data_IF_953089718528
#
_entry.id   IF_953089718528
#
_cell.length_a   1.000
_cell.length_b   1.000
_cell.length_c   1.000
_cell.angle_alpha   90.00
_cell.angle_beta   90.00
_cell.angle_gamma   90.00
#
_symmetry.space_group_name_H-M   'P 1'
#
loop_
_entity.id
_entity.type
_entity.pdbx_description
1 polymer ?
#
# COMPACT_ATOMS: atom_id res chain seq x y z
N UNK A 1 20.36 -18.65 40.54
CA UNK A 1 20.57 -17.34 39.82
C UNK A 1 19.59 -17.84 38.51
N UNK A 2 18.40 -17.82 39.45
CA UNK A 2 16.87 -17.56 38.46
C UNK A 2 16.52 -16.52 38.08
N UNK A 3 16.87 -15.59 37.42
CA UNK A 3 16.91 -14.69 36.88
C UNK A 3 16.44 -13.49 35.92
N UNK A 4 17.38 -12.69 36.03
CA UNK A 4 16.31 -11.42 35.02
C UNK A 4 15.31 -12.09 33.89
N UNK A 5 16.57 -12.91 32.67
CA UNK A 5 16.16 -13.43 31.55
C UNK A 5 14.52 -14.08 31.91
N UNK A 6 14.28 -14.94 32.82
CA UNK A 6 13.05 -15.31 33.33
C UNK A 6 11.84 -14.56 33.10
N UNK A 7 12.22 -13.74 34.20
CA UNK A 7 11.46 -12.52 34.43
C UNK A 7 11.06 -11.70 32.86
N UNK A 8 11.54 -11.57 32.17
CA UNK A 8 12.30 -10.82 31.08
C UNK A 8 11.52 -11.31 30.05
N UNK A 9 11.33 -12.64 29.69
CA UNK A 9 10.48 -13.62 29.41
C UNK A 9 9.23 -13.28 29.60
N UNK A 10 8.97 -13.68 30.75
CA UNK A 10 8.03 -13.46 31.31
C UNK A 10 7.04 -12.83 30.93
N UNK A 11 7.26 -11.47 31.66
CA UNK A 11 6.66 -9.82 30.99
C UNK A 11 6.67 -9.88 29.65
N UNK A 12 7.33 -10.02 28.92
CA UNK A 12 7.04 -10.15 27.28
C UNK A 12 5.78 -10.91 27.04
N UNK A 13 5.83 -12.17 27.44
CA UNK A 13 4.95 -13.40 27.01
C UNK A 13 3.95 -12.51 27.43
N UNK A 14 3.52 -11.95 29.16
CA UNK A 14 2.52 -11.37 29.65
C UNK A 14 1.64 -9.90 28.79
N UNK A 15 2.84 -9.35 28.41
CA UNK A 15 2.57 -7.98 27.99
C UNK A 15 1.88 -8.61 26.35
N UNK A 16 2.60 -9.71 25.73
CA UNK A 16 1.63 -10.11 24.67
C UNK A 16 0.49 -10.37 24.47
N UNK A 17 0.09 -11.32 25.94
CA UNK A 17 -1.10 -12.08 26.21
C UNK A 17 -2.05 -10.60 26.08
N UNK A 18 -1.94 -10.04 27.22
CA UNK A 18 -2.54 -8.71 27.98
C UNK A 18 -2.96 -8.02 25.92
N UNK A 19 -2.16 -7.57 25.34
CA UNK A 19 -2.76 -7.10 24.23
C UNK A 19 -3.07 -7.34 23.15
N UNK A 20 -3.18 -8.72 23.22
CA UNK A 20 -4.21 -10.09 22.22
C UNK A 20 -5.03 -9.95 22.77
N UNK A 21 -5.31 -9.94 24.00
CA UNK A 21 -6.65 -10.44 25.29
C UNK A 21 -7.36 -8.77 25.02
N UNK A 22 -7.04 -7.38 25.06
CA UNK A 22 -7.11 -6.39 24.63
C UNK A 22 -7.91 -6.10 23.31
N UNK A 23 -6.59 -6.52 22.39
CA UNK A 23 -7.35 -6.09 21.21
C UNK A 23 -8.66 -7.09 21.03
N UNK A 24 -8.26 -8.56 21.19
CA UNK A 24 -9.90 -9.32 21.02
C UNK A 24 -11.01 -8.50 21.36
N UNK A 25 -11.11 -8.11 22.66
CA UNK A 25 -11.84 -7.22 23.38
C UNK A 25 -12.62 -6.13 22.63
N UNK A 26 -11.47 -5.65 22.22
CA UNK A 26 -11.76 -3.95 21.49
C UNK A 26 -12.45 -4.48 19.82
N UNK A 27 -12.00 -5.23 19.09
CA UNK A 27 -12.25 -5.58 17.65
C UNK A 27 -13.88 -6.08 18.13
N UNK A 28 -14.05 -6.96 19.08
CA UNK A 28 -15.73 -7.75 19.52
C UNK A 28 -16.25 -6.76 19.71
N UNK A 29 -16.12 -5.46 20.36
CA UNK A 29 -17.20 -4.21 20.57
C UNK A 29 -17.02 -3.65 19.44
N UNK A 30 -16.13 -3.05 19.35
CA UNK A 30 -15.96 -2.28 17.31
C UNK A 30 -17.20 -3.06 16.40
N UNK A 31 -16.89 -4.18 16.16
CA UNK A 31 -17.61 -5.42 15.22
C UNK A 31 -19.35 -5.26 15.79
N UNK A 32 -19.73 -5.25 16.47
CA UNK A 32 -20.75 -5.30 16.92
C UNK A 32 -21.34 -3.68 17.14
N UNK A 33 -20.88 -2.66 17.30
CA UNK A 33 -21.34 -1.48 16.96
C UNK A 33 -21.07 -1.15 15.40
N UNK A 34 -20.04 -1.43 15.00
CA UNK A 34 -20.27 -1.31 13.51
C UNK A 34 -21.67 -1.70 12.76
N UNK A 35 -21.82 -3.01 12.51
CA UNK A 35 -23.00 -3.77 12.73
C UNK A 35 -24.03 -3.32 12.92
N UNK A 36 -24.21 -2.71 13.88
CA UNK A 36 -25.75 -1.79 14.18
C UNK A 36 -25.78 -0.86 13.55
N UNK A 37 -24.69 0.15 13.57
CA UNK A 37 -24.25 1.49 12.68
C UNK A 37 -24.78 0.75 11.24
N UNK A 38 -24.12 -0.26 10.66
CA UNK A 38 -25.15 -0.76 9.43
C UNK A 38 -26.53 -0.96 9.20
N UNK A 39 -27.26 -1.11 10.17
CA UNK A 39 -28.53 -1.54 10.51
C UNK A 39 -29.00 0.04 10.69
N UNK A 40 -28.85 1.02 11.27
CA UNK A 40 -29.31 2.45 11.24
C UNK A 40 -29.23 3.04 10.10
N UNK A 41 -28.48 2.39 9.30
CA UNK A 41 -28.09 3.10 7.64
C UNK A 41 -28.79 2.12 7.17
N UNK A 42 -29.58 1.38 7.09
CA UNK A 42 -30.72 0.51 6.40
C UNK A 42 -30.30 -0.25 5.33
N UNK A 43 -29.01 -0.61 6.07
CA UNK A 43 -28.73 -2.27 5.18
C UNK A 43 -29.73 -3.73 5.81
N UNK A 44 -29.39 -4.28 5.05
CA UNK A 44 -30.38 -5.56 5.86
C UNK A 44 -29.40 -6.04 7.09
N UNK A 45 -30.14 -6.61 7.80
CA UNK A 45 -30.16 -7.42 9.09
C UNK A 45 -29.43 -8.82 8.87
N UNK A 46 -29.40 -9.35 7.38
CA UNK A 46 -28.90 -10.52 7.42
C UNK A 46 -27.40 -10.35 6.43
N UNK A 47 -27.18 -9.01 6.44
CA UNK A 47 -25.98 -8.33 5.68
C UNK A 47 -25.17 -7.35 6.24
N UNK A 48 -25.66 -7.14 7.33
CA UNK A 48 -25.17 -6.04 8.30
C UNK A 48 -23.70 -6.77 8.88
N UNK A 49 -23.55 -7.33 9.14
CA UNK A 49 -22.29 -8.28 9.40
C UNK A 49 -21.15 -8.16 8.73
N UNK A 50 -21.88 -8.14 7.33
CA UNK A 50 -20.68 -7.98 6.08
C UNK A 50 -19.50 -6.10 6.62
N UNK A 51 -20.49 -5.34 6.66
CA UNK A 51 -20.02 -3.86 6.70
C UNK A 51 -18.42 -3.94 8.11
N UNK A 52 -18.56 -4.21 8.88
CA UNK A 52 -17.11 -4.18 9.81
C UNK A 52 -16.37 -5.53 9.36
N UNK A 53 -16.81 -6.18 8.59
CA UNK A 53 -16.05 -7.35 8.08
C UNK A 53 -15.52 -6.74 6.59
N UNK A 54 -15.66 -6.03 6.06
CA UNK A 54 -14.99 -5.30 4.57
C UNK A 54 -14.13 -4.34 5.10
N UNK A 55 -14.40 -3.77 6.16
CA UNK A 55 -13.12 -2.26 6.82
C UNK A 55 -12.57 -2.96 7.67
N UNK A 56 -12.56 -4.06 8.17
CA UNK A 56 -11.55 -4.78 9.08
C UNK A 56 -10.74 -5.52 8.44
N UNK A 57 -11.21 -6.24 7.25
CA UNK A 57 -10.52 -6.72 6.28
C UNK A 57 -9.73 -6.19 5.33
N UNK A 58 -10.02 -4.97 4.97
CA UNK A 58 -9.08 -3.80 4.54
C UNK A 58 -8.11 -3.05 5.60
N UNK A 59 -8.31 -3.11 6.59
CA UNK A 59 -7.27 -2.53 7.64
C UNK A 59 -6.34 -4.09 7.63
N UNK A 60 -6.33 -5.43 7.90
CA UNK A 60 -5.89 -6.63 7.65
C UNK A 60 -4.79 -6.43 6.47
N UNK A 61 -5.40 -6.25 5.47
CA UNK A 61 -4.68 -6.48 4.12
C UNK A 61 -4.23 -5.13 4.50
N UNK A 62 -4.05 -3.81 4.64
CA UNK A 62 -3.30 -2.78 4.64
C UNK A 62 -2.08 -3.47 5.67
N UNK A 63 -2.14 -3.67 6.84
CA UNK A 63 -1.55 -3.95 7.70
C UNK A 63 -0.39 -4.88 7.06
N UNK A 64 -0.88 -5.86 6.47
CA UNK A 64 0.23 -7.03 5.94
C UNK A 64 1.28 -6.34 4.76
N UNK A 65 0.37 -5.28 4.10
CA UNK A 65 0.98 -5.03 2.75
C UNK A 65 2.00 -3.73 3.28
N UNK A 66 1.84 -3.30 4.50
CA UNK A 66 2.75 -2.21 5.25
C UNK A 66 3.97 -3.15 5.70
N UNK A 67 3.63 -4.81 6.16
CA UNK A 67 4.87 -4.92 6.39
C UNK A 67 5.50 -6.07 5.75
N UNK A 68 4.62 -6.76 4.89
CA UNK A 68 5.45 -6.84 3.48
C UNK A 68 6.26 -6.18 3.02
N UNK A 69 6.15 -4.77 2.47
CA UNK A 69 6.56 -4.22 2.02
C UNK A 69 7.62 -2.67 2.66
N UNK A 70 8.14 -3.41 3.91
CA UNK A 70 8.41 -2.47 4.96
C UNK A 70 9.59 -1.58 4.86
N UNK A 71 10.13 -2.01 3.30
CA UNK A 71 11.44 -1.17 2.69
C UNK A 71 11.16 -0.53 1.45
N UNK A 72 9.92 -0.75 0.63
CA UNK A 72 9.46 0.01 -0.37
C UNK A 72 8.82 1.17 -0.38
N UNK A 73 8.67 1.94 -1.03
CA UNK A 73 7.71 3.03 -0.88
C UNK A 73 6.68 2.70 -1.59
N UNK A 74 6.12 1.90 -1.81
CA UNK A 74 4.81 1.73 -1.61
C UNK A 74 4.03 1.35 -0.49
N UNK A 75 5.26 0.94 1.05
CA UNK A 75 4.40 1.05 1.62
C UNK A 75 3.68 2.28 2.65
N UNK A 76 4.26 3.50 1.81
CA UNK A 76 3.05 4.16 2.02
C UNK A 76 1.78 4.72 2.00
N UNK A 77 1.80 3.85 0.42
CA UNK A 77 -0.14 3.69 0.34
C UNK A 77 -0.83 2.83 1.15
N UNK A 78 -0.34 1.17 1.82
CA UNK A 78 -0.82 0.57 2.86
C UNK A 78 -0.75 1.55 3.97
N UNK A 79 -0.04 2.23 4.60
CA UNK A 79 0.03 2.80 5.57
C UNK A 79 -1.05 4.26 5.78
N UNK A 80 -1.41 4.82 4.60
CA UNK A 80 -2.37 5.81 4.66
C UNK A 80 -3.51 4.52 4.10
N UNK A 81 -4.35 3.74 3.51
CA UNK A 81 -5.23 2.77 3.53
C UNK A 81 -5.59 2.36 5.21
N UNK A 82 -4.63 1.71 6.34
CA UNK A 82 -4.48 1.85 7.52
C UNK A 82 -4.76 2.58 8.56
N UNK A 83 -4.38 4.35 8.12
CA UNK A 83 -4.68 5.27 8.76
C UNK A 83 -6.19 5.94 8.22
N UNK A 84 -6.60 5.78 7.57
CA UNK A 84 -8.09 6.03 6.70
C UNK A 84 -9.35 4.86 7.53
N UNK A 85 -8.65 3.79 7.34
CA UNK A 85 -9.44 2.41 7.82
C UNK A 85 -9.55 3.03 9.05
N UNK A 86 -8.43 3.02 10.29
CA UNK A 86 -8.63 3.66 11.59
C UNK A 86 -9.50 4.41 11.75
N UNK A 87 -9.70 5.36 11.25
CA UNK A 87 -10.57 6.66 11.13
C UNK A 87 -11.89 6.47 10.88
N UNK A 88 -12.33 5.91 9.89
CA UNK A 88 -13.70 5.26 9.70
C UNK A 88 -13.36 3.80 10.84
N UNK A 89 -13.07 3.30 11.27
CA UNK A 89 -13.76 2.70 12.30
C UNK A 89 -13.75 3.12 13.76
N UNK A 90 -13.41 4.19 14.00
CA UNK A 90 -13.08 5.21 15.51
C UNK A 90 -14.49 5.98 14.52
N UNK A 91 -14.86 6.82 13.62
CA UNK A 91 -16.15 7.51 13.01
C UNK A 91 -17.05 7.09 13.48
N UNK A 92 -17.23 5.46 13.20
CA UNK A 92 -18.35 4.73 13.20
C UNK A 92 -18.91 3.86 14.41
N UNK A 93 -17.85 3.88 14.94
CA UNK A 93 -18.34 3.55 16.39
C UNK A 93 -18.94 4.85 17.22
N UNK A 94 -18.34 6.13 17.11
CA UNK A 94 -18.58 7.59 17.59
C UNK A 94 -19.88 8.09 17.46
N UNK A 95 -20.41 7.63 15.99
CA UNK A 95 -21.85 8.15 15.02
C UNK A 95 -22.62 7.34 15.58
N UNK A 96 -22.15 5.91 15.96
CA UNK A 96 -23.44 4.93 16.16
C UNK A 96 -23.41 5.18 18.06
N UNK A 97 -22.40 5.64 18.81
CA UNK A 97 -23.14 6.28 19.88
C UNK A 97 -23.73 7.49 19.95
N UNK A 98 -23.44 8.52 19.45
CA UNK A 98 -24.50 9.54 19.03
C UNK A 98 -25.75 9.28 18.64
N UNK A 99 -25.81 8.38 17.83
CA UNK A 99 -26.90 7.91 17.10
C UNK A 99 -27.89 7.34 17.77
N UNK A 100 -27.67 7.09 19.32
CA UNK A 100 -28.19 6.27 20.07
C UNK A 100 -29.77 5.47 19.90
N UNK A 101 -29.52 4.82 18.53
CA UNK A 101 -30.63 3.68 17.86
C UNK A 101 -31.63 4.85 17.12
N UNK A 102 -30.97 6.01 16.43
CA UNK A 102 -31.76 6.95 15.84
C UNK A 102 -31.76 6.14 14.39
N UNK A 103 -32.50 6.50 13.44
CA UNK A 103 -32.01 6.28 11.78
C UNK A 103 -30.88 7.64 11.85
N UNK A 104 -30.18 7.34 10.76
CA UNK A 104 -28.62 8.59 10.39
C UNK A 104 -29.67 8.82 9.27
N UNK A 105 -29.20 10.61 9.21
CA UNK A 105 -29.42 10.91 8.27
C UNK A 105 -29.23 10.96 6.99
N UNK A 106 -30.09 10.96 5.35
CA UNK A 106 -29.82 10.55 4.28
C UNK A 106 -28.13 10.38 3.73
N UNK A 107 -27.38 11.59 4.23
CA UNK A 107 -26.11 11.73 3.70
C UNK A 107 -25.23 10.50 4.42
N UNK A 108 -25.30 10.80 5.40
CA UNK A 108 -24.77 9.60 6.48
C UNK A 108 -24.98 8.24 5.99
N UNK A 109 -25.92 8.25 5.68
CA UNK A 109 -26.83 6.51 4.54
C UNK A 109 -26.14 6.29 3.13
N UNK A 110 -25.40 7.36 2.93
CA UNK A 110 -24.96 7.23 1.74
C UNK A 110 -23.49 7.41 1.83
N UNK A 111 -23.10 7.80 2.71
CA UNK A 111 -21.48 7.81 3.12
C UNK A 111 -21.35 6.12 3.52
N UNK A 112 -22.03 5.81 4.78
CA UNK A 112 -22.02 4.27 4.66
C UNK A 112 -22.30 2.77 3.90
N UNK A 113 -22.97 3.67 2.68
CA UNK A 113 -22.96 2.32 2.00
C UNK A 113 -21.95 2.81 0.67
N UNK A 114 -21.02 3.96 0.88
CA UNK A 114 -19.72 3.90 -0.23
C UNK A 114 -18.81 3.24 0.27
N UNK A 115 -18.87 2.78 1.57
CA UNK A 115 -17.81 2.33 2.53
C UNK A 115 -17.64 1.23 1.19
N UNK A 116 -18.33 0.11 1.07
CA UNK A 116 -18.06 -1.13 0.54
C UNK A 116 -17.32 -1.19 -0.62
N UNK A 117 -17.86 -0.43 -1.66
CA UNK A 117 -17.00 -0.09 -2.78
C UNK A 117 -15.92 0.47 -3.35
N UNK A 118 -15.58 1.43 -2.14
CA UNK A 118 -14.61 2.15 -1.96
C UNK A 118 -13.36 1.30 -1.88
N UNK A 119 -13.97 0.15 -0.56
CA UNK A 119 -13.24 -0.50 0.01
C UNK A 119 -12.09 -1.72 -0.66
N UNK A 120 -13.55 -2.19 -1.64
CA UNK A 120 -13.11 -3.39 -3.07
C UNK A 120 -11.95 -2.60 -3.83
N UNK A 121 -12.59 -1.24 -4.14
CA UNK A 121 -11.40 -0.16 -5.34
C UNK A 121 -10.00 -0.61 -4.41
N UNK A 122 -10.35 0.04 -3.53
CA UNK A 122 -8.68 0.00 -2.34
C UNK A 122 -8.04 -1.51 -2.22
N UNK A 123 -8.88 -2.35 -2.05
CA UNK A 123 -7.78 -3.72 -1.83
C UNK A 123 -7.40 -4.09 -2.89
N UNK A 124 -8.90 -4.30 -4.05
CA UNK A 124 -7.87 -4.68 -5.17
C UNK A 124 -6.28 -4.00 -5.89
N UNK A 125 -6.41 -2.35 -5.57
CA UNK A 125 -5.44 -2.01 -6.40
C UNK A 125 -4.60 -2.43 -4.90
N UNK A 126 -4.33 -2.39 -3.71
CA UNK A 126 -3.21 -3.20 -2.91
C UNK A 126 -3.16 -4.39 -3.00
N UNK A 127 -3.95 -5.02 -3.70
CA UNK A 127 -3.55 -6.84 -3.98
C UNK A 127 -2.71 -6.31 -5.12
N UNK A 128 -2.85 -5.59 -6.33
CA UNK A 128 -1.95 -5.24 -7.14
C UNK A 128 -0.60 -5.01 -7.13
N UNK A 129 -0.27 -3.77 -6.32
CA UNK A 129 0.98 -3.57 -5.99
C UNK A 129 1.52 -4.55 -4.75
N UNK A 130 0.86 -5.32 -4.37
CA UNK A 130 1.62 -6.75 -3.59
C UNK A 130 2.39 -7.73 -4.47
N UNK A 131 1.49 -7.89 -5.66
CA UNK A 131 1.56 -8.89 -7.11
C UNK A 131 2.64 -8.36 -7.73
N UNK A 132 3.14 -6.78 -7.85
CA UNK A 132 3.66 -6.38 -8.69
C UNK A 132 5.25 -6.01 -8.20
N UNK A 133 5.22 -6.11 -6.68
CA UNK A 133 6.24 -6.19 -5.78
C UNK A 133 6.84 -7.59 -5.94
N UNK A 134 6.25 -8.46 -5.86
CA UNK A 134 6.73 -9.44 -5.68
C UNK A 134 7.16 -10.84 -6.71
N UNK A 135 6.39 -9.48 -8.14
CA UNK A 135 7.24 -10.42 -9.71
C UNK A 135 8.30 -9.46 -9.92
N UNK A 136 8.94 -7.99 -8.88
CA UNK A 136 10.18 -7.26 -8.94
C UNK A 136 10.61 -7.30 -7.85
N UNK A 137 11.27 -8.48 -7.27
CA UNK A 137 12.04 -7.90 -6.24
C UNK A 137 13.49 -7.25 -6.22
N UNK A 138 13.67 -6.39 -5.58
CA UNK A 138 14.78 -5.03 -5.38
C UNK A 138 15.89 -5.92 -5.62
N UNK A 139 17.21 -6.21 -6.25
CA UNK A 139 18.16 -6.60 -5.97
C UNK A 139 18.77 -6.34 -4.35
N UNK A 140 18.56 -7.64 -3.37
CA UNK A 140 19.31 -7.22 -2.13
C UNK A 140 20.80 -6.45 -2.62
N UNK A 141 21.15 -5.10 -2.60
CA UNK A 141 22.62 -4.66 -2.49
C UNK A 141 23.28 -5.69 -1.29
N UNK A 142 23.48 -6.82 -1.85
CA UNK A 142 24.97 -7.10 -0.84
C UNK A 142 25.51 -5.97 -0.29
N UNK A 143 25.56 -6.08 1.18
CA UNK A 143 26.84 -5.33 1.25
C UNK A 143 27.70 -5.50 0.66
N UNK A 144 28.33 -4.26 0.44
CA UNK A 144 29.61 -3.96 -0.94
C UNK A 144 31.00 -4.77 0.19
N UNK A 145 31.68 -5.92 -0.04
CA UNK A 145 32.45 -6.59 1.07
C UNK A 145 33.43 -5.36 0.23
N UNK A 146 33.73 -4.44 1.74
CA UNK A 146 34.57 -3.47 1.54
C UNK A 146 36.07 -3.80 0.98
N UNK A 147 36.80 -3.34 0.07
CA UNK A 147 37.88 -3.89 -0.63
C UNK A 147 39.21 -4.59 0.25
N UNK A 148 39.31 -5.60 0.53
CA UNK A 148 40.27 -6.43 0.92
C UNK A 148 41.30 -5.53 1.39
N UNK A 149 41.71 -5.04 1.79
CA UNK A 149 42.84 -4.34 2.28
C UNK A 149 44.17 -5.18 1.28
N UNK A 150 44.95 -4.81 0.51
CA UNK A 150 45.58 -5.30 -0.44
C UNK A 150 46.71 -5.26 1.17
N UNK A 151 48.04 -6.47 1.21
CA UNK A 151 48.92 -5.96 1.65
C UNK A 151 49.76 -5.15 1.57
N UNK A 152 50.18 -4.17 2.16
CA UNK A 152 51.09 -3.59 1.87
C UNK A 152 53.01 -3.95 1.93
N UNK A 153 53.09 -3.77 0.72
CA UNK A 153 54.40 -4.42 -0.16
C UNK A 153 55.08 -3.49 0.58
N UNK A 154 56.35 -4.00 1.18
CA UNK A 154 57.80 -3.22 1.93
C UNK A 154 58.49 -2.17 0.51
N UNK A 155 59.06 -1.11 1.04
CA UNK A 155 59.98 -0.60 0.08
C UNK A 155 61.61 -1.27 0.07
N UNK A 156 61.85 -1.91 -1.36
CA UNK A 156 63.17 -2.28 -1.66
C UNK A 156 63.50 -1.25 -2.38
N UNK A 157 64.97 -0.54 -1.99
CA UNK A 157 65.48 0.42 -2.78
C UNK A 157 65.88 0.95 -4.22
N UNK A 158 65.93 1.85 -4.65
CA UNK A 158 66.50 2.06 -5.52
C UNK A 158 67.60 1.50 -6.13
N UNK A 159 68.37 1.62 -7.32
CA UNK A 159 68.55 3.27 -8.00
C UNK A 159 68.66 3.29 -9.36
N UNK A 160 68.94 4.77 -9.66
CA UNK A 160 69.73 5.14 -11.20
C UNK A 160 68.84 5.54 -12.14
N UNK A 161 68.44 6.60 -12.61
CA UNK A 161 68.48 7.13 -13.90
C UNK A 161 69.45 7.06 -15.08
N UNK A 162 68.91 6.79 -16.32
CA UNK A 162 68.79 8.20 -17.03
C UNK A 162 68.12 8.74 -17.72
N UNK A 163 67.91 10.07 -18.69
CA UNK A 163 67.04 10.82 -18.90
C UNK A 163 66.93 10.70 -20.57
N UNK A 164 66.51 11.33 -21.18
CA UNK A 164 65.48 11.72 -21.81
C UNK A 164 64.97 10.97 -23.23
N UNK A 165 63.71 10.99 -24.12
CA UNK A 165 63.30 11.02 -24.93
C UNK A 165 61.87 11.16 -25.40
N UNK A 166 62.23 12.50 -26.40
CA UNK A 166 60.95 13.49 -27.26
C UNK A 166 59.39 12.44 -27.19
N UNK A 167 58.48 13.86 -27.18
CA UNK A 167 57.55 13.76 -27.46
C UNK A 167 56.94 13.81 -29.08
N UNK A 168 56.18 12.93 -29.28
CA UNK A 168 55.31 14.14 -30.05
C UNK A 168 53.76 13.88 -29.91
N UNK A 169 53.27 15.53 -30.26
CA UNK A 169 51.66 15.96 -29.75
C UNK A 169 50.61 14.55 -30.75
N UNK A 170 49.61 15.03 -30.10
CA UNK A 170 48.35 14.05 -30.11
C UNK A 170 47.27 15.03 -31.59
N UNK A 171 47.25 14.24 -32.38
CA UNK A 171 46.29 14.09 -33.58
C UNK A 171 44.28 14.51 -32.84
N UNK A 172 43.95 15.50 -33.80
CA UNK A 172 42.49 15.75 -32.87
C UNK A 172 41.42 14.45 -33.28
N UNK A 173 40.74 14.88 -32.09
CA UNK A 173 39.25 13.53 -32.28
C UNK A 173 38.08 14.08 -33.17
N UNK A 174 37.85 13.57 -34.22
CA UNK A 174 36.39 13.56 -34.80
C UNK A 174 35.13 13.87 -33.82
N UNK A 175 34.69 15.23 -34.27
CA UNK A 175 33.02 15.18 -33.41
C UNK A 175 32.29 13.84 -33.19
N UNK A 176 30.80 13.86 -32.70
CA UNK A 176 30.44 12.78 -33.18
C UNK A 176 28.65 13.29 -33.98
N UNK A 177 28.53 13.01 -34.86
CA UNK A 177 27.57 13.12 -35.73
C UNK A 177 26.03 12.72 -34.69
N UNK A 178 25.17 13.53 -35.47
CA UNK A 178 23.44 13.73 -34.56
C UNK A 178 22.68 12.40 -35.29
N UNK A 179 22.46 11.75 -33.82
CA UNK A 179 21.68 10.54 -34.34
C UNK A 179 20.10 11.45 -34.50
N UNK A 180 19.35 11.35 -35.65
CA UNK A 180 18.24 11.36 -35.43
C UNK A 180 17.25 10.73 -35.09
N UNK A 181 16.06 11.45 -34.19
CA UNK A 181 15.30 11.25 -33.36
C UNK A 181 14.06 10.30 -33.99
N UNK A 182 13.28 9.11 -33.55
CA UNK A 182 12.43 8.16 -34.08
C UNK A 182 11.76 8.90 -34.74
N UNK A 183 10.52 8.64 -35.43
CA UNK A 183 9.16 9.54 -35.82
C UNK A 183 8.19 9.06 -34.67
N UNK A 184 7.40 9.73 -34.14
CA UNK A 184 5.97 9.61 -33.69
C UNK A 184 5.45 8.73 -34.29
N UNK A 185 4.42 7.98 -33.54
CA UNK A 185 3.62 7.32 -34.27
C UNK A 185 2.29 8.12 -34.23
N UNK A 186 0.97 8.22 -35.41
CA UNK A 186 0.17 8.61 -35.62
C UNK A 186 -1.37 7.89 -34.70
N UNK A 187 -1.42 9.10 -33.83
CA UNK A 187 -2.85 8.91 -32.91
C UNK A 187 -3.85 7.91 -34.25
N UNK A 188 -4.40 7.24 -33.81
CA UNK A 188 -5.48 6.28 -34.37
C UNK A 188 -6.36 7.43 -34.33
N UNK A 189 -7.31 7.65 -35.62
CA UNK A 189 -8.56 8.81 -35.51
C UNK A 189 -9.97 7.92 -35.02
N UNK A 190 -10.90 7.86 -33.57
CA UNK A 190 -11.87 7.75 -33.08
C UNK A 190 -12.70 7.75 -34.16
N UNK A 191 -13.24 6.82 -34.29
CA UNK A 191 -14.51 6.11 -35.36
C UNK A 191 -16.03 6.55 -34.49
N UNK A 192 -16.64 7.29 -34.94
CA UNK A 192 -18.12 7.90 -34.14
C UNK A 192 -18.68 6.45 -34.38
N UNK A 193 -19.73 6.91 -33.06
CA UNK A 193 -20.85 5.51 -32.40
C UNK A 193 -21.46 5.92 -33.38
N UNK A 194 -22.27 4.44 -33.68
CA UNK A 194 -23.77 5.13 -34.07
C UNK A 194 -24.51 5.07 -33.51
N UNK A 195 -25.79 6.30 -32.97
CA UNK A 195 -26.66 6.49 -32.94
C UNK A 195 -27.51 5.28 -32.46
N UNK A 196 -27.79 4.62 -31.07
CA UNK A 196 -28.75 4.03 -31.01
C UNK A 196 -30.16 4.71 -31.12
N UNK A 197 -31.61 4.38 -31.57
CA UNK A 197 -32.35 4.49 -32.06
C UNK A 197 -32.75 4.52 -30.09
N UNK A 198 -33.86 5.48 -29.88
CA UNK A 198 -34.92 4.92 -28.60
C UNK A 198 -36.31 4.80 -29.27
N UNK A 199 -36.45 3.54 -28.55
CA UNK A 199 -37.08 2.86 -28.51
C UNK A 199 -38.47 3.74 -27.81
N UNK A 200 -39.89 3.89 -28.69
CA UNK A 200 -40.73 4.63 -27.36
C UNK A 200 -41.33 3.75 -26.26
N UNK A 201 -41.25 3.91 -25.18
CA UNK A 201 -41.64 3.50 -24.04
C UNK A 201 -43.53 3.71 -24.18
N UNK A 202 -44.12 2.46 -24.34
CA UNK A 202 -45.62 2.56 -24.14
C UNK A 202 -46.16 2.96 -22.85
N UNK A 203 -46.74 3.70 -22.77
CA UNK A 203 -47.97 3.82 -21.79
C UNK A 203 -49.19 3.20 -21.17
N UNK A 204 -49.12 2.43 -20.46
CA UNK A 204 -50.47 1.53 -20.39
C UNK A 204 -51.77 2.82 -19.92
N UNK A 205 -52.00 2.95 -20.74
CA UNK A 205 -53.66 3.40 -20.39
C UNK A 205 -54.64 2.68 -19.02
N UNK A 206 -54.62 2.86 -17.94
CA UNK A 206 -55.57 2.48 -16.96
C UNK A 206 -57.35 2.11 -17.29
N UNK A 207 -57.66 1.32 -17.17
CA UNK A 207 -58.88 1.68 -16.64
C UNK A 207 -59.67 0.72 -15.64
#
# INVERSE_FOLDING_TARGET
MFTAERGMRAARVFAVLVIVGVGAAAFRLSFATLRDLAQLAHIPRSDAWLFPLIIDGTIVQATAGALVLAKSPERKFFNWVLAVGAVVSVAGNSIHAVANGHPLPPWLCAIVAAIAPVSLLVDTHGLAVLFRAARNPEPVTEPETAPASEPVSEPVAAPEVPEPIETPAPEPTPAPIPVSAPARPARPVRSARPVQDMLPIAVPVGS
#
